data_IF_192787976011
#
_entry.id   IF_192787976011
#
_cell.length_a   1.000
_cell.length_b   1.000
_cell.length_c   1.000
_cell.angle_alpha   90.00
_cell.angle_beta   90.00
_cell.angle_gamma   90.00
#
_symmetry.space_group_name_H-M   'P 1'
#
loop_
_entity.id
_entity.type
_entity.pdbx_description
1 polymer ?
#
# COMPACT_ATOMS: atom_id res chain seq x y z
N UNK A 1 10.30 8.31 57.88
CA UNK A 1 9.97 7.43 56.58
C UNK A 1 9.51 8.49 55.47
N UNK A 2 10.77 8.41 54.39
CA UNK A 2 10.60 9.16 53.48
C UNK A 2 9.67 8.12 52.88
N UNK A 3 8.66 8.26 51.82
CA UNK A 3 8.08 7.01 51.08
C UNK A 3 8.51 8.12 49.79
N UNK A 4 9.35 7.06 49.23
CA UNK A 4 9.61 7.55 47.71
C UNK A 4 8.38 6.56 46.83
N UNK A 5 8.05 7.28 46.29
CA UNK A 5 7.00 7.23 45.69
C UNK A 5 7.53 6.61 44.23
N UNK A 6 7.89 5.60 44.03
CA UNK A 6 8.41 4.90 42.35
C UNK A 6 7.08 4.91 41.34
N UNK A 7 7.01 5.70 41.03
CA UNK A 7 5.95 5.71 39.70
C UNK A 7 6.43 4.33 38.89
N UNK A 8 5.59 3.05 38.65
CA UNK A 8 5.58 2.13 38.10
C UNK A 8 6.32 2.66 36.41
N UNK A 9 7.31 2.76 35.91
CA UNK A 9 7.88 2.99 34.86
C UNK A 9 7.53 1.60 34.21
N UNK A 10 6.42 1.44 34.21
CA UNK A 10 6.17 0.14 32.93
C UNK A 10 6.81 0.64 31.73
N UNK A 11 8.07 -0.25 31.69
CA UNK A 11 8.99 -0.11 30.34
C UNK A 11 8.23 -0.13 28.92
N UNK A 12 8.08 1.10 28.43
CA UNK A 12 7.60 1.05 27.14
C UNK A 12 8.11 -0.18 26.36
N UNK A 13 7.27 -0.77 25.97
CA UNK A 13 7.91 -1.75 25.14
C UNK A 13 7.47 -1.37 23.88
N UNK A 14 8.79 -0.59 22.68
CA UNK A 14 8.56 -0.21 21.55
C UNK A 14 8.66 -1.59 20.90
N UNK A 15 7.52 -2.07 20.28
CA UNK A 15 8.11 -3.50 19.31
C UNK A 15 7.93 -2.87 17.72
N UNK A 16 8.66 -2.97 16.66
CA UNK A 16 8.94 -3.11 15.84
C UNK A 16 9.12 -4.34 15.01
N UNK A 17 7.96 -4.43 14.21
CA UNK A 17 7.52 -5.75 13.20
C UNK A 17 7.98 -5.33 11.86
N UNK A 18 8.96 -6.33 11.10
CA UNK A 18 9.00 -5.92 9.72
C UNK A 18 8.00 -6.48 9.20
N UNK A 19 6.84 -5.75 8.41
CA UNK A 19 5.89 -6.01 7.76
C UNK A 19 5.99 -6.49 6.14
N UNK A 20 7.64 -6.20 5.36
CA UNK A 20 7.70 -6.52 4.23
C UNK A 20 7.37 -7.86 4.05
N UNK A 21 7.92 -9.02 4.86
CA UNK A 21 7.35 -10.50 4.60
C UNK A 21 5.72 -10.81 3.98
N UNK A 22 4.64 -9.44 4.48
CA UNK A 22 3.46 -9.74 4.43
C UNK A 22 3.23 -9.31 3.06
N UNK A 23 3.85 -8.99 2.24
CA UNK A 23 3.62 -8.99 0.97
C UNK A 23 4.15 -10.50 -0.23
N UNK A 24 4.21 -11.34 0.94
CA UNK A 24 4.19 -12.84 0.40
C UNK A 24 3.04 -13.25 0.11
N UNK A 25 1.72 -12.42 0.30
CA UNK A 25 0.76 -13.34 0.41
C UNK A 25 0.18 -13.38 -1.25
N UNK A 26 0.83 -12.54 -2.40
CA UNK A 26 0.66 -12.70 -3.60
C UNK A 26 0.91 -14.02 -4.54
N UNK A 27 0.45 -14.34 -5.54
CA UNK A 27 0.42 -15.51 -6.41
C UNK A 27 2.02 -15.67 -7.40
N UNK A 28 2.12 -14.23 -7.59
CA UNK A 28 3.50 -13.85 -8.72
C UNK A 28 4.82 -13.97 -7.18
N UNK A 29 5.46 -14.31 -7.90
CA UNK A 29 7.27 -14.81 -6.86
C UNK A 29 7.19 -12.77 -6.57
N UNK A 30 7.55 -12.42 -5.42
CA UNK A 30 7.58 -11.18 -4.59
C UNK A 30 8.82 -10.30 -5.32
N UNK A 31 9.66 -11.42 -5.56
CA UNK A 31 10.99 -10.47 -6.29
C UNK A 31 10.67 -10.29 -7.89
N UNK A 32 9.57 -10.42 -8.53
CA UNK A 32 8.92 -9.82 -9.35
C UNK A 32 8.81 -8.90 -9.37
N UNK A 33 8.00 -8.20 -8.56
CA UNK A 33 7.39 -6.83 -8.18
C UNK A 33 8.23 -5.54 -8.32
N UNK A 34 7.64 -4.66 -8.63
CA UNK A 34 8.65 -3.32 -8.98
C UNK A 34 8.77 -3.44 -7.42
N UNK A 35 7.59 -3.10 -6.36
CA UNK A 35 7.60 -2.62 -4.77
C UNK A 35 8.56 -3.75 -4.18
N UNK A 36 9.04 -4.90 -4.11
CA UNK A 36 9.71 -5.62 -3.73
C UNK A 36 11.30 -5.45 -3.96
N UNK A 37 11.66 -5.09 -5.05
CA UNK A 37 12.90 -4.73 -5.64
C UNK A 37 13.29 -3.04 -5.41
N UNK A 38 12.25 -2.15 -5.77
CA UNK A 38 12.12 -1.26 -4.75
C UNK A 38 12.81 -1.04 -3.24
N UNK A 39 12.24 -1.70 -2.23
CA UNK A 39 12.06 -1.88 -1.18
C UNK A 39 13.66 -2.76 -0.54
N UNK A 40 13.66 -3.64 -1.34
CA UNK A 40 15.34 -4.64 -1.52
C UNK A 40 16.42 -3.35 -1.86
N UNK A 41 16.44 -2.56 -2.72
CA UNK A 41 17.54 -1.83 -3.22
C UNK A 41 17.41 -0.98 -2.19
N UNK A 42 16.05 0.16 -1.61
CA UNK A 42 16.53 0.82 -0.21
C UNK A 42 16.99 0.12 0.79
N UNK A 43 16.64 -1.22 1.53
CA UNK A 43 17.19 -1.70 2.21
C UNK A 43 18.91 -2.00 2.35
N UNK A 44 19.13 -2.67 1.11
CA UNK A 44 20.46 -2.87 0.69
C UNK A 44 21.80 -1.03 0.73
N UNK A 45 20.69 -0.10 0.44
CA UNK A 45 21.57 1.38 0.50
C UNK A 45 21.89 1.42 2.02
N UNK A 46 20.37 0.87 2.91
CA UNK A 46 20.84 1.49 4.44
C UNK A 46 21.91 0.13 5.06
N UNK A 47 21.95 -0.78 4.78
CA UNK A 47 22.86 -2.14 5.05
C UNK A 47 24.20 -1.18 4.42
N UNK A 48 24.56 -0.82 3.74
CA UNK A 48 25.93 -0.39 3.26
C UNK A 48 26.63 0.78 4.09
N UNK A 49 25.51 1.34 4.86
CA UNK A 49 25.69 2.99 5.63
C UNK A 49 26.29 2.13 7.33
N UNK A 50 25.67 1.12 7.45
CA UNK A 50 25.72 0.78 9.01
C UNK A 50 26.95 -0.38 9.23
N UNK A 51 27.45 0.41 10.01
CA UNK A 51 28.76 0.01 10.64
C UNK A 51 28.34 -1.80 11.21
N UNK A 52 29.77 -2.66 10.88
CA UNK A 52 29.41 -4.08 11.12
C UNK A 52 28.55 -4.27 12.49
N UNK A 53 28.71 -3.71 13.50
CA UNK A 53 28.87 -3.75 14.75
C UNK A 53 27.30 -3.52 15.23
N UNK A 54 26.81 -2.40 13.82
CA UNK A 54 25.31 -1.39 14.49
C UNK A 54 24.32 -2.09 15.39
N UNK A 55 23.84 -3.77 15.53
CA UNK A 55 22.68 -3.79 16.32
C UNK A 55 23.33 -3.92 17.84
N UNK A 56 24.71 -3.67 18.28
CA UNK A 56 25.30 -3.90 19.40
C UNK A 56 25.81 -2.64 20.12
N UNK A 57 26.12 -1.28 19.56
CA UNK A 57 26.28 -0.25 19.93
C UNK A 57 25.40 1.22 19.23
N UNK A 58 24.58 1.72 19.31
CA UNK A 58 23.59 3.09 18.83
C UNK A 58 24.76 4.06 18.65
N UNK A 59 25.80 4.39 19.08
CA UNK A 59 26.76 5.23 19.29
C UNK A 59 27.18 5.69 17.84
N UNK A 60 27.61 5.07 16.72
CA UNK A 60 27.06 5.40 15.47
C UNK A 60 26.51 6.22 15.12
N UNK A 61 25.17 6.46 15.24
CA UNK A 61 24.16 7.30 14.79
C UNK A 61 24.79 8.40 15.36
N UNK A 62 25.14 9.10 16.47
CA UNK A 62 25.71 10.50 16.60
C UNK A 62 27.06 11.27 16.23
N UNK A 63 27.16 10.02 15.05
CA UNK A 63 28.11 10.78 13.63
C UNK A 63 27.44 11.39 12.94
N UNK A 64 25.75 11.26 12.92
CA UNK A 64 24.78 10.86 11.95
C UNK A 64 24.85 12.54 11.85
N UNK A 65 24.38 13.05 10.51
CA UNK A 65 23.13 14.31 10.59
C UNK A 65 21.56 13.85 11.10
N UNK A 66 20.99 15.31 11.55
CA UNK A 66 19.70 14.90 11.75
C UNK A 66 18.82 14.03 10.76
N UNK A 67 19.12 15.00 9.24
CA UNK A 67 18.53 14.47 8.19
C UNK A 67 18.63 12.79 7.71
N UNK A 68 19.73 12.19 8.13
CA UNK A 68 20.49 10.93 8.16
C UNK A 68 19.52 10.02 8.65
N UNK A 69 19.83 10.57 10.09
CA UNK A 69 18.77 9.69 11.40
C UNK A 69 17.38 9.43 11.14
N UNK A 70 16.43 10.83 10.31
CA UNK A 70 15.27 11.18 10.38
C UNK A 70 15.10 9.90 9.08
N UNK A 71 15.63 10.26 7.97
CA UNK A 71 15.63 9.01 6.81
C UNK A 71 15.46 7.56 7.15
N UNK A 72 16.43 7.49 8.19
CA UNK A 72 16.78 5.58 8.00
C UNK A 72 15.28 5.48 9.57
N UNK A 73 15.28 6.38 10.32
CA UNK A 73 13.65 5.94 11.00
C UNK A 73 12.77 6.20 9.91
N UNK A 74 12.45 6.79 8.81
CA UNK A 74 11.48 6.82 8.03
C UNK A 74 11.13 5.72 7.45
N UNK A 75 12.24 5.06 6.98
CA UNK A 75 12.74 3.39 6.44
C UNK A 75 11.75 2.57 7.17
N UNK A 76 12.56 2.48 8.09
CA UNK A 76 12.13 1.80 9.58
C UNK A 76 10.40 1.81 9.87
N UNK A 77 10.18 3.14 9.76
CA UNK A 77 8.71 3.37 9.99
C UNK A 77 7.86 2.86 9.45
N UNK A 78 8.33 2.96 7.34
CA UNK A 78 7.70 2.42 6.35
C UNK A 78 7.58 0.73 6.41
N UNK A 79 8.60 0.24 6.61
CA UNK A 79 8.14 -1.31 6.74
C UNK A 79 7.96 -1.94 8.00
N UNK A 80 7.50 -1.29 8.69
CA UNK A 80 6.47 -1.33 10.57
C UNK A 80 5.32 -0.87 10.54
N UNK A 81 4.70 -0.39 9.14
CA UNK A 81 3.65 -0.41 8.78
C UNK A 81 2.97 -1.34 8.22
N UNK A 82 1.22 -1.82 8.57
CA UNK A 82 0.71 -2.72 8.06
C UNK A 82 -0.20 -1.78 6.88
N UNK A 83 -0.16 -2.48 5.96
CA UNK A 83 -1.26 -1.84 4.74
C UNK A 83 -2.45 -3.29 4.36
N UNK A 84 -2.70 -4.19 5.56
CA UNK A 84 -3.99 -5.05 5.27
C UNK A 84 -5.43 -3.83 5.38
N UNK A 85 -6.12 -4.03 4.14
CA UNK A 85 -7.32 -4.02 4.27
C UNK A 85 -8.29 -4.59 5.47
N UNK A 86 -9.05 -4.35 6.09
CA UNK A 86 -9.52 -5.39 6.93
C UNK A 86 -11.40 -5.51 5.64
N UNK A 87 -11.75 -6.37 6.08
CA UNK A 87 -13.32 -6.60 5.24
C UNK A 87 -13.81 -7.24 6.83
N UNK A 88 -15.01 -6.43 7.37
CA UNK A 88 -16.00 -6.32 7.95
C UNK A 88 -17.19 -7.02 7.14
N UNK A 89 -17.79 -8.37 7.50
CA UNK A 89 -19.19 -8.62 6.52
C UNK A 89 -18.63 -8.82 5.01
N UNK A 90 -18.22 -8.65 4.80
CA UNK A 90 -17.59 -8.30 2.72
C UNK A 90 -17.38 -7.04 2.09
N UNK A 91 -17.70 -6.07 3.06
CA UNK A 91 -17.14 -4.57 2.85
C UNK A 91 -16.28 -4.31 3.50
N UNK A 92 -15.05 -3.27 2.67
CA UNK A 92 -14.44 -2.53 2.36
C UNK A 92 -14.72 -1.44 3.55
N UNK A 93 -13.57 -0.99 4.22
CA UNK A 93 -13.90 -0.19 5.31
C UNK A 93 -12.87 0.80 5.18
N UNK A 94 -13.47 2.44 5.72
CA UNK A 94 -12.04 3.23 5.59
C UNK A 94 -11.09 2.73 6.34
N UNK A 95 -9.29 3.02 5.94
CA UNK A 95 -8.67 2.86 6.92
C UNK A 95 -7.99 4.21 7.20
N UNK A 96 -6.95 4.08 8.37
CA UNK A 96 -6.15 5.36 8.39
C UNK A 96 -5.06 5.58 7.24
N UNK A 97 -5.37 4.03 6.46
CA UNK A 97 -3.93 4.73 5.35
C UNK A 97 -4.27 5.62 4.29
N UNK A 98 -5.77 5.19 4.17
CA UNK A 98 -6.20 6.29 3.18
C UNK A 98 -6.23 7.43 2.92
N UNK A 99 -6.33 8.35 3.77
CA UNK A 99 -5.57 9.85 4.38
C UNK A 99 -4.01 9.46 4.39
N UNK A 100 -3.55 8.89 4.55
CA UNK A 100 -2.11 9.20 4.53
C UNK A 100 -1.45 8.97 3.23
N UNK A 101 -2.42 7.70 2.40
CA UNK A 101 -1.93 7.57 0.62
C UNK A 101 -2.43 8.61 0.20
N UNK A 102 -3.90 9.52 0.47
CA UNK A 102 -4.08 10.85 0.05
C UNK A 102 -3.28 12.28 0.37
N UNK A 103 -2.73 12.49 1.30
CA UNK A 103 -1.62 13.40 1.48
C UNK A 103 -0.53 13.23 0.51
N UNK A 104 -0.07 11.80 0.33
CA UNK A 104 1.05 11.65 -0.45
C UNK A 104 1.42 11.39 -1.60
N UNK A 105 0.02 11.99 -1.95
CA UNK A 105 -0.71 11.87 -3.41
C UNK A 105 -0.25 10.26 -4.10
N UNK A 106 -0.10 9.48 -3.15
CA UNK A 106 0.13 7.56 -3.64
C UNK A 106 -0.74 7.19 -4.44
N UNK A 107 0.21 6.89 -5.74
CA UNK A 107 -0.50 6.25 -6.70
C UNK A 107 -0.14 4.91 -6.79
N UNK A 108 -0.73 4.22 -6.67
CA UNK A 108 -1.11 2.42 -6.58
C UNK A 108 -0.74 1.90 -8.14
N UNK A 109 -1.31 2.75 -9.40
CA UNK A 109 -0.84 2.11 -10.65
C UNK A 109 0.62 2.44 -11.09
N UNK A 110 1.51 2.97 -9.79
CA UNK A 110 3.03 3.22 -10.78
C UNK A 110 3.66 2.00 -9.87
N UNK A 111 2.66 1.54 -9.44
CA UNK A 111 3.46 0.29 -8.13
C UNK A 111 3.23 -1.57 -8.31
N UNK A 112 1.84 -0.94 -8.82
CA UNK A 112 1.19 -2.75 -9.21
C UNK A 112 0.46 -2.43 -10.71
N UNK A 113 0.12 -3.84 -11.56
CA UNK A 113 -0.35 -4.02 -12.79
C UNK A 113 -1.30 -5.21 -12.21
N UNK A 114 -2.19 -5.64 -13.44
CA UNK A 114 -2.50 -6.47 -12.78
C UNK A 114 -2.20 -7.64 -14.25
N UNK A 115 -1.83 -9.21 -13.52
CA UNK A 115 -1.25 -10.07 -14.34
C UNK A 115 -2.28 -11.06 -14.45
N UNK A 116 -2.12 -11.73 -15.30
CA UNK A 116 -3.23 -13.01 -15.43
C UNK A 116 -2.89 -14.00 -14.50
N UNK A 117 -1.65 -14.24 -13.39
CA UNK A 117 -1.22 -14.82 -12.34
C UNK A 117 -1.79 -13.89 -11.04
N UNK A 118 -1.47 -13.26 -11.28
CA UNK A 118 -1.54 -12.27 -9.73
C UNK A 118 -2.91 -11.88 -9.70
N UNK A 119 -3.79 -11.66 -10.59
CA UNK A 119 -5.33 -10.82 -10.63
C UNK A 119 -6.35 -11.88 -11.67
N UNK A 120 -5.75 -11.70 -13.22
CA UNK A 120 -7.13 -12.21 -13.18
C UNK A 120 -7.95 -13.84 -13.43
N UNK A 121 -6.41 -14.77 -13.36
CA UNK A 121 -6.57 -15.92 -13.07
C UNK A 121 -7.76 -16.14 -12.17
N UNK A 122 -7.83 -15.35 -11.01
CA UNK A 122 -8.21 -15.35 -9.78
C UNK A 122 -9.67 -14.73 -9.37
N UNK A 123 -10.13 -13.88 -10.63
CA UNK A 123 -11.46 -13.41 -10.36
C UNK A 123 -12.30 -14.43 -11.40
N UNK A 124 -13.59 -14.62 -11.55
CA UNK A 124 -14.45 -14.60 -12.56
C UNK A 124 -14.24 -14.50 -14.02
N UNK A 125 -14.91 -14.93 -14.85
CA UNK A 125 -14.72 -14.79 -16.31
C UNK A 125 -14.98 -13.42 -16.59
N UNK A 126 -16.93 -13.19 -15.88
CA UNK A 126 -17.77 -11.88 -16.08
C UNK A 126 -16.83 -10.57 -15.37
N UNK A 127 -15.93 -10.87 -14.76
CA UNK A 127 -15.55 -10.12 -13.69
C UNK A 127 -14.26 -9.90 -14.22
N UNK A 128 -13.75 -10.07 -15.14
CA UNK A 128 -12.40 -10.26 -16.23
C UNK A 128 -12.85 -9.34 -17.02
N UNK A 129 -14.31 -9.11 -17.79
CA UNK A 129 -15.02 -8.51 -18.64
C UNK A 129 -15.09 -7.11 -18.02
N UNK A 130 -15.58 -7.42 -16.87
CA UNK A 130 -15.97 -6.21 -15.93
C UNK A 130 -14.37 -4.92 -15.73
N UNK A 131 -13.43 -5.95 -15.42
CA UNK A 131 -12.40 -5.25 -15.58
C UNK A 131 -12.02 -4.18 -16.74
N UNK A 132 -11.84 -5.19 -17.59
CA UNK A 132 -12.13 -4.36 -19.33
C UNK A 132 -12.41 -3.53 -19.53
N UNK A 133 -14.04 -3.82 -19.10
CA UNK A 133 -14.91 -2.87 -19.12
C UNK A 133 -14.54 -1.27 -18.64
N UNK A 134 -14.22 -1.47 -17.52
CA UNK A 134 -14.19 -0.31 -16.12
C UNK A 134 -12.59 0.49 -16.71
N UNK A 135 -11.93 -0.34 -17.31
CA UNK A 135 -10.74 0.11 -18.12
C UNK A 135 -10.55 1.00 -18.95
N UNK A 136 -12.35 0.99 -19.69
CA UNK A 136 -12.17 1.48 -21.24
C UNK A 136 -12.55 0.92 -22.35
N UNK A 137 -11.90 -0.62 -21.94
CA UNK A 137 -11.83 -1.33 -23.30
C UNK A 137 -13.14 -2.21 -23.41
N UNK A 138 -14.23 -2.15 -23.71
CA UNK A 138 -15.48 -2.18 -23.86
C UNK A 138 -15.19 -3.19 -24.89
N UNK A 139 -14.79 -3.15 -26.10
CA UNK A 139 -14.58 -4.62 -27.27
C UNK A 139 -14.28 -5.60 -26.93
N UNK A 140 -12.60 -5.21 -26.44
CA UNK A 140 -11.89 -6.31 -25.37
C UNK A 140 -12.55 -7.01 -24.43
N UNK A 141 -13.48 -6.71 -23.65
CA UNK A 141 -14.30 -6.98 -22.39
C UNK A 141 -15.28 -8.30 -23.49
N UNK A 142 -16.20 -7.81 -24.32
CA UNK A 142 -16.64 -8.89 -25.00
C UNK A 142 -16.36 -9.79 -26.55
N UNK A 143 -15.06 -9.64 -26.15
CA UNK A 143 -14.24 -10.92 -26.45
C UNK A 143 -13.62 -11.62 -25.61
N UNK A 144 -13.20 -11.23 -24.49
CA UNK A 144 -12.95 -12.09 -23.62
C UNK A 144 -14.49 -13.08 -23.17
N UNK A 145 -15.15 -12.31 -23.09
CA UNK A 145 -16.19 -13.46 -22.55
C UNK A 145 -16.56 -14.67 -23.35
N UNK A 146 -16.30 -14.82 -24.95
CA UNK A 146 -16.18 -15.74 -25.61
C UNK A 146 -15.02 -16.68 -25.92
N UNK A 147 -14.29 -16.20 -24.88
CA UNK A 147 -12.40 -17.29 -24.48
C UNK A 147 -12.85 -17.98 -23.38
N UNK A 148 -12.26 -18.72 -23.60
CA UNK A 148 -11.81 -19.84 -22.04
C UNK A 148 -11.50 -19.18 -21.00
N UNK A 149 -11.81 -18.99 -19.39
CA UNK A 149 -11.36 -18.15 -18.55
C UNK A 149 -9.56 -18.10 -18.41
N UNK A 150 -9.06 -19.23 -18.76
CA UNK A 150 -6.94 -18.73 -18.79
C UNK A 150 -6.96 -18.25 -20.06
N UNK A 151 -7.73 -18.19 -21.05
CA UNK A 151 -6.98 -17.61 -22.32
C UNK A 151 -7.94 -16.11 -21.91
N UNK A 152 -8.99 -15.92 -21.60
CA UNK A 152 -9.37 -14.51 -21.22
C UNK A 152 -8.62 -13.85 -20.25
N UNK A 153 -7.71 -14.01 -19.20
CA UNK A 153 -7.02 -14.29 -18.63
C UNK A 153 -5.22 -13.40 -18.83
N UNK A 154 -5.31 -14.11 -19.75
CA UNK A 154 -3.89 -13.79 -20.61
C UNK A 154 -4.32 -12.59 -21.69
N UNK A 155 -5.37 -12.85 -22.53
CA UNK A 155 -5.49 -11.92 -23.01
C UNK A 155 -6.00 -10.51 -22.30
N UNK A 156 -6.79 -10.19 -21.14
CA UNK A 156 -6.99 -9.37 -20.60
C UNK A 156 -5.28 -8.52 -20.18
N UNK A 157 -4.52 -9.48 -19.32
CA UNK A 157 -2.99 -8.96 -18.97
C UNK A 157 -2.88 -8.37 -20.40
N UNK A 158 -2.36 -8.85 -21.51
CA UNK A 158 -1.51 -8.03 -22.73
C UNK A 158 -2.54 -6.72 -23.03
N UNK A 159 -3.74 -6.77 -22.43
CA UNK A 159 -4.59 -5.48 -23.32
C UNK A 159 -4.62 -4.68 -22.14
N UNK A 160 -4.25 -4.81 -20.94
CA UNK A 160 -3.91 -3.48 -19.98
C UNK A 160 -2.80 -3.37 -19.18
N UNK A 161 -1.74 -4.08 -20.13
CA UNK A 161 0.13 -3.77 -19.80
C UNK A 161 0.42 -2.04 -20.17
N UNK A 162 -0.26 -1.40 -20.74
CA UNK A 162 -0.33 -0.50 -20.76
C UNK A 162 -1.03 0.86 -20.31
N UNK A 163 -1.99 0.12 -19.18
CA UNK A 163 -3.15 0.76 -18.79
C UNK A 163 -2.65 1.31 -17.46
N UNK A 164 -3.08 2.41 -17.01
CA UNK A 164 -2.53 2.90 -15.25
C UNK A 164 -4.00 2.36 -14.42
N UNK A 165 -4.42 1.31 -15.28
CA UNK A 165 -5.83 0.83 -14.31
C UNK A 165 -6.05 -0.04 -12.82
N UNK A 166 -6.48 0.53 -12.14
CA UNK A 166 -6.63 0.13 -10.62
C UNK A 166 -8.07 -0.24 -10.39
N UNK A 167 -8.65 -1.37 -9.74
CA UNK A 167 -9.46 -1.64 -9.49
C UNK A 167 -10.36 -0.88 -8.50
N UNK A 168 -11.23 -0.46 -8.83
CA UNK A 168 -11.96 1.43 -7.66
C UNK A 168 -11.96 0.59 -6.35
N UNK A 169 -11.83 -1.12 -6.47
CA UNK A 169 -11.72 -1.11 -4.35
C UNK A 169 -10.53 -1.15 -4.03
N UNK A 170 -9.33 -0.69 -4.69
CA UNK A 170 -7.94 -1.29 -4.18
C UNK A 170 -7.80 0.54 -4.29
N UNK A 171 -8.50 1.75 -4.52
CA UNK A 171 -8.09 3.07 -4.60
C UNK A 171 -8.38 3.40 -3.18
N UNK A 172 -7.61 4.20 -2.68
CA UNK A 172 -8.23 5.07 -1.37
C UNK A 172 -9.59 5.30 -1.31
N UNK A 173 -10.14 5.23 -0.54
CA UNK A 173 -11.86 5.96 -0.26
C UNK A 173 -11.64 7.28 0.18
N UNK A 174 -11.47 8.06 -0.76
CA UNK A 174 -12.02 9.65 -1.04
C UNK A 174 -12.80 9.98 0.39
N UNK A 175 -12.92 10.90 1.67
CA UNK A 175 -13.85 11.39 2.36
C UNK A 175 -14.39 12.19 1.37
N UNK A 176 -16.09 11.76 1.52
CA UNK A 176 -16.82 12.67 1.01
C UNK A 176 -16.69 13.97 1.01
N UNK A 177 -16.17 15.02 0.02
CA UNK A 177 -15.90 16.09 0.12
C UNK A 177 -17.02 16.78 1.18
N UNK A 178 -17.08 17.75 2.32
CA UNK A 178 -18.02 18.81 3.14
C UNK A 178 -18.41 19.10 2.08
N UNK A 179 -20.03 18.67 1.99
CA UNK A 179 -20.30 20.02 0.98
C UNK A 179 -20.47 21.52 1.79
N UNK A 180 -19.16 21.91 1.48
CA UNK A 180 -19.51 23.72 1.82
C UNK A 180 -20.90 24.15 1.63
N UNK A 181 -21.96 23.75 2.31
CA UNK A 181 -23.14 24.38 2.18
C UNK A 181 -23.13 25.41 3.27
N UNK A 182 -22.00 26.90 1.88
CA UNK A 182 -22.63 27.96 2.15
C UNK A 182 -24.43 28.35 2.54
N UNK A 183 -24.85 27.93 3.56
CA UNK A 183 -26.39 28.74 3.53
C UNK A 183 -26.29 29.98 3.64
N UNK A 184 -26.36 30.53 2.40
CA UNK A 184 -26.56 31.92 2.26
C UNK A 184 -27.85 32.54 2.94
N UNK A 185 -28.20 32.56 4.20
CA UNK A 185 -29.54 33.12 4.61
C UNK A 185 -29.45 34.87 4.34
N UNK A 186 -29.79 34.65 3.17
CA UNK A 186 -30.31 36.62 2.85
C UNK A 186 -31.26 36.86 4.48
N UNK A 187 -31.16 37.56 4.60
CA UNK A 187 -32.01 38.60 5.68
C UNK A 187 -32.78 39.58 4.64
N UNK A 188 -33.44 39.52 4.18
CA UNK A 188 -34.68 40.65 3.91
C UNK A 188 -35.35 41.19 4.76
N UNK A 189 -35.66 42.39 5.32
CA UNK A 189 -36.70 42.65 6.34
C UNK A 189 -35.95 43.79 7.15
#
# INVERSE_FOLDING_TARGET
GVQTCALPISPMKISLTDNSTALVAATVAKEETKAWRFLQAQKAQWEAKLPENWSQDFRWLMGWSTDEVLQLQGFCSATAVCCFQDRVYGRSQTSNLDTLETALGFDLAEWWQPTAEGFFKRISKEQIAGALTEAGKTGNASDAEKMKKGDAAEFAEEVMKDSRWVPAWMKPLRPAAENDSTDDTGSEG
#
